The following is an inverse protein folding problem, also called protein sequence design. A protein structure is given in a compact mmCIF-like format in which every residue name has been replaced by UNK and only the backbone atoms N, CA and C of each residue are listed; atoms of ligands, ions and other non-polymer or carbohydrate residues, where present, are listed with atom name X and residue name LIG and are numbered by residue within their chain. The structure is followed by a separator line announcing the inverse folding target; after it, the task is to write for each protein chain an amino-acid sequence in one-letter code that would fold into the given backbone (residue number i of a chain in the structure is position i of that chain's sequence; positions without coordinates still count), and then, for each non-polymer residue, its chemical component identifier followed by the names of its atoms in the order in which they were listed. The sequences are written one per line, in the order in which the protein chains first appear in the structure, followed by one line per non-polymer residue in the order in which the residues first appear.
data_IF_981202172736
#
_entry.id   IF_981202172736
#
_cell.length_a   1.000
_cell.length_b   1.000
_cell.length_c   1.000
_cell.angle_alpha   90.00
_cell.angle_beta   90.00
_cell.angle_gamma   90.00
#
_symmetry.space_group_name_H-M   'P 1'
#
loop_
_entity.id
_entity.type
_entity.pdbx_description
1 polymer ?
#
# COMPACT_ATOMS: atom_id res chain seq x y z
N UNK A 1 20.55 0.08 24.74
CA UNK A 1 19.69 0.72 23.47
C UNK A 1 18.97 1.66 23.80
N UNK A 2 18.94 2.39 23.61
CA UNK A 2 17.67 3.87 23.58
C UNK A 2 17.04 3.87 22.40
N UNK A 3 15.67 3.18 22.52
CA UNK A 3 14.77 3.28 21.08
C UNK A 3 14.38 4.50 21.58
N UNK A 4 14.72 5.58 20.19
CA UNK A 4 13.98 6.63 20.12
C UNK A 4 12.77 6.12 19.52
N UNK A 5 11.87 6.52 20.64
CA UNK A 5 10.52 6.65 19.99
C UNK A 5 10.12 8.15 19.23
N UNK A 6 10.35 8.06 17.59
CA UNK A 6 10.10 8.90 16.88
C UNK A 6 8.50 9.91 16.93
N UNK A 7 7.93 10.40 17.87
CA UNK A 7 6.67 11.02 17.72
C UNK A 7 6.43 12.51 16.78
N UNK A 8 5.57 11.73 15.62
CA UNK A 8 5.07 12.27 14.71
C UNK A 8 3.84 13.11 15.34
N UNK A 9 3.49 14.68 15.32
CA UNK A 9 2.68 15.50 15.55
C UNK A 9 2.42 15.45 13.86
N UNK A 10 0.72 14.58 14.02
CA UNK A 10 0.07 14.58 12.72
C UNK A 10 -1.32 15.53 13.15
N UNK A 11 -1.28 16.82 12.18
CA UNK A 11 -2.36 17.87 12.71
C UNK A 11 -3.76 17.33 11.70
N UNK A 12 -4.36 16.94 12.31
CA UNK A 12 -6.28 16.77 11.63
C UNK A 12 -6.87 18.58 12.02
N UNK A 13 -7.81 18.37 10.82
CA UNK A 13 -8.53 19.71 10.83
C UNK A 13 -9.64 19.48 12.13
N UNK A 14 -9.98 18.36 12.85
CA UNK A 14 -10.94 18.32 13.82
C UNK A 14 -10.52 18.60 15.27
N UNK A 15 -10.08 19.46 15.92
CA UNK A 15 -9.76 19.75 17.27
C UNK A 15 -8.66 18.81 18.37
N UNK A 16 -8.26 18.00 17.48
CA UNK A 16 -7.44 17.36 18.43
C UNK A 16 -6.45 16.57 17.84
N UNK A 17 -5.04 16.94 18.98
CA UNK A 17 -3.54 16.38 18.72
C UNK A 17 -3.73 14.67 18.97
N UNK A 18 -3.70 14.48 17.82
CA UNK A 18 -3.66 12.76 17.76
C UNK A 18 -1.82 12.16 17.85
N UNK A 19 -1.46 12.09 19.15
CA UNK A 19 0.05 11.48 18.91
C UNK A 19 -0.35 9.94 18.41
N UNK A 20 0.87 10.14 17.01
CA UNK A 20 1.17 8.54 16.15
C UNK A 20 2.34 8.47 17.16
N UNK A 21 2.10 6.74 17.61
CA UNK A 21 3.66 6.50 17.62
C UNK A 21 4.14 6.13 16.01
N UNK A 22 5.28 6.45 15.73
CA UNK A 22 5.87 6.30 13.99
C UNK A 22 7.11 5.62 14.26
N UNK A 23 6.45 4.10 15.07
CA UNK A 23 8.10 3.16 15.19
C UNK A 23 8.19 2.75 13.91
N UNK A 24 7.91 2.92 12.85
CA UNK A 24 8.15 2.55 11.39
C UNK A 24 8.83 3.53 10.43
N UNK A 25 8.59 4.67 11.07
CA UNK A 25 8.95 5.73 9.61
C UNK A 25 7.74 5.78 8.62
N UNK A 26 6.34 5.26 9.00
CA UNK A 26 5.13 5.70 8.54
C UNK A 26 5.25 6.90 7.49
N UNK A 27 5.32 8.02 7.90
CA UNK A 27 5.33 9.41 7.83
C UNK A 27 5.82 9.68 5.90
N UNK A 28 6.81 8.26 5.77
CA UNK A 28 8.00 8.45 4.18
C UNK A 28 6.93 8.49 3.31
N UNK A 29 5.53 7.27 3.50
CA UNK A 29 4.70 6.82 2.79
C UNK A 29 3.50 8.34 2.48
N UNK A 30 3.01 8.53 3.63
CA UNK A 30 2.14 10.26 3.51
C UNK A 30 2.87 11.32 2.84
N UNK A 31 4.16 11.46 3.39
CA UNK A 31 4.52 12.48 2.55
C UNK A 31 4.96 12.25 0.97
N UNK A 32 4.94 10.68 0.62
CA UNK A 32 5.29 10.49 -0.71
C UNK A 32 3.97 10.70 -1.19
N UNK A 33 2.97 10.50 -0.81
CA UNK A 33 1.24 10.17 -1.28
C UNK A 33 0.77 11.58 -1.34
N UNK A 34 1.23 12.49 -0.48
CA UNK A 34 0.31 13.96 -0.49
C UNK A 34 1.59 15.12 -1.20
N UNK A 35 3.00 14.69 -1.53
CA UNK A 35 3.89 15.69 -2.25
C UNK A 35 2.83 15.46 -3.89
N UNK A 36 3.24 16.75 -4.15
CA UNK A 36 2.66 16.43 -5.70
C UNK A 36 1.23 15.94 -5.89
N UNK A 37 0.32 15.72 -4.98
CA UNK A 37 -0.92 15.12 -4.80
C UNK A 37 -0.65 13.74 -5.63
N UNK A 38 0.23 13.18 -5.52
CA UNK A 38 0.98 11.88 -6.19
C UNK A 38 -0.43 10.76 -5.62
N UNK A 39 -0.83 10.99 -4.56
CA UNK A 39 -1.76 9.70 -4.08
C UNK A 39 -3.16 9.96 -4.93
N UNK A 40 -3.67 11.30 -5.27
CA UNK A 40 -4.92 11.95 -6.24
C UNK A 40 -4.55 11.86 -7.14
N UNK A 41 -3.25 11.72 -7.91
CA UNK A 41 -3.11 11.22 -9.27
C UNK A 41 -3.76 9.38 -9.12
N UNK A 42 -2.97 8.57 -8.59
CA UNK A 42 -3.14 7.70 -8.66
C UNK A 42 -5.19 6.91 -8.44
N UNK A 43 -5.53 7.44 -7.68
CA UNK A 43 -6.72 7.19 -7.41
C UNK A 43 -7.55 7.43 -8.61
N UNK A 44 -7.04 8.36 -9.73
CA UNK A 44 -7.69 9.07 -10.63
C UNK A 44 -7.60 8.33 -11.90
N UNK A 45 -5.98 8.02 -12.16
CA UNK A 45 -5.48 6.71 -12.91
C UNK A 45 -6.25 5.54 -12.51
N UNK A 46 -6.22 5.10 -11.20
CA UNK A 46 -6.84 3.96 -11.44
C UNK A 46 -8.75 3.77 -12.04
N UNK A 47 -9.43 4.71 -11.49
CA UNK A 47 -10.79 5.00 -11.93
C UNK A 47 -10.75 5.55 -13.19
N UNK A 48 -9.67 5.74 -13.83
CA UNK A 48 -9.75 6.12 -15.60
C UNK A 48 -9.39 4.37 -16.53
N UNK A 49 -8.72 3.24 -15.44
CA UNK A 49 -8.21 2.38 -15.60
C UNK A 49 -7.31 2.08 -16.67
N UNK A 50 -6.55 2.54 -16.25
CA UNK A 50 -4.90 3.04 -16.57
C UNK A 50 -4.14 3.92 -15.92
N UNK A 51 -3.01 3.08 -15.36
CA UNK A 51 -1.72 3.77 -14.80
C UNK A 51 -1.19 4.13 -15.34
N UNK A 52 -0.55 5.59 -15.29
CA UNK A 52 0.32 6.72 -16.12
C UNK A 52 1.17 6.95 -15.50
N UNK A 53 1.72 7.16 -13.84
CA UNK A 53 2.62 7.84 -13.48
C UNK A 53 3.37 6.84 -12.38
N UNK A 54 3.76 7.86 -11.64
CA UNK A 54 4.83 6.26 -10.89
C UNK A 54 4.52 6.68 -9.42
N UNK A 55 3.52 5.59 -9.12
CA UNK A 55 3.39 5.97 -7.33
C UNK A 55 3.39 4.59 -6.32
N UNK A 56 4.04 3.34 -7.47
CA UNK A 56 3.33 2.05 -7.02
C UNK A 56 3.85 1.76 -6.00
N UNK A 57 5.13 2.04 -5.50
CA UNK A 57 6.03 1.52 -4.14
C UNK A 57 5.11 1.89 -3.01
N UNK A 58 4.78 3.29 -2.71
CA UNK A 58 4.55 4.02 -1.69
C UNK A 58 2.64 4.24 -1.67
N UNK A 59 1.79 3.26 -2.43
CA UNK A 59 0.68 3.23 -2.45
C UNK A 59 0.04 2.02 -2.46
N UNK A 60 0.63 1.22 -3.32
CA UNK A 60 0.41 -0.42 -2.79
C UNK A 60 2.30 -0.63 -2.36
N UNK A 61 2.40 -0.75 -1.16
CA UNK A 61 3.59 -1.02 -0.43
C UNK A 61 3.73 -2.77 -0.37
N UNK A 62 4.71 -3.30 -0.72
CA UNK A 62 4.67 -4.57 -0.91
C UNK A 62 6.68 -5.08 0.51
N UNK A 63 6.25 -5.85 0.51
CA UNK A 63 7.54 -6.61 1.62
C UNK A 63 8.61 -6.08 0.99
N UNK A 64 9.67 -5.20 2.05
CA UNK A 64 11.21 -5.16 1.60
C UNK A 64 11.69 -6.54 0.99
N UNK A 65 12.83 -6.23 0.00
CA UNK A 65 13.59 -7.65 -0.74
C UNK A 65 12.57 -8.14 -1.64
N UNK A 66 11.57 -7.69 -2.00
CA UNK A 66 10.66 -8.07 -3.25
C UNK A 66 11.66 -7.65 -4.05
N UNK A 67 11.60 -6.42 -4.66
CA UNK A 67 12.27 -5.51 -5.05
C UNK A 67 13.83 -5.08 -4.58
N UNK A 68 14.33 -4.70 -5.85
CA UNK A 68 15.64 -4.13 -5.69
C UNK A 68 16.23 -2.87 -5.98
N UNK A 69 15.67 -1.94 -6.63
CA UNK A 69 15.15 -0.55 -6.90
C UNK A 69 15.72 0.49 -5.57
N UNK A 70 16.31 1.47 -5.54
CA UNK A 70 15.78 2.77 -4.14
C UNK A 70 14.70 2.52 -3.51
N UNK A 71 13.92 2.93 -4.75
CA UNK A 71 12.49 3.14 -4.21
C UNK A 71 11.92 2.07 -3.83
N UNK A 72 12.18 0.72 -4.09
CA UNK A 72 11.28 -0.69 -3.08
C UNK A 72 12.34 -1.18 -2.13
N UNK A 73 13.21 -0.26 -1.86
CA UNK A 73 14.03 -0.90 -0.50
C UNK A 73 13.68 0.30 0.11
N UNK A 74 13.21 1.97 0.16
CA UNK A 74 12.85 2.88 0.52
C UNK A 74 11.12 2.70 1.46
N UNK A 75 10.68 2.08 0.19
CA UNK A 75 9.13 2.30 0.84
C UNK A 75 8.92 0.67 1.02
N UNK A 76 9.92 -0.32 1.16
CA UNK A 76 9.71 -1.63 1.36
C UNK A 76 9.37 -2.12 2.97
N UNK A 77 7.78 -2.73 3.14
CA UNK A 77 7.15 -2.83 4.29
C UNK A 77 8.66 -4.02 5.00
N UNK A 78 9.35 -4.00 6.30
CA UNK A 78 9.51 -4.60 7.30
C UNK A 78 9.31 -6.04 7.37
N UNK A 79 7.88 -6.32 7.53
CA UNK A 79 7.24 -7.60 8.28
C UNK A 79 5.51 -6.79 8.37
N UNK A 80 5.31 -8.19 9.65
CA UNK A 80 3.69 -7.94 9.67
C UNK A 80 3.70 -6.94 10.40
N UNK A 81 4.42 -6.40 11.23
CA UNK A 81 4.08 -5.27 12.03
C UNK A 81 4.03 -4.00 11.39
N UNK A 82 4.64 -3.66 10.60
CA UNK A 82 4.76 -2.63 9.93
C UNK A 82 3.30 -2.80 9.16
N UNK A 83 3.27 -3.94 8.69
CA UNK A 83 2.05 -3.79 7.57
C UNK A 83 0.41 -3.51 8.57
N UNK A 84 0.54 -4.00 9.52
CA UNK A 84 -0.23 -3.47 10.76
C UNK A 84 -0.23 -2.63 10.69
N UNK A 85 0.52 -1.25 11.78
CA UNK A 85 0.57 -0.38 11.65
C UNK A 85 0.34 0.65 10.12
N UNK A 86 0.67 0.16 9.06
CA UNK A 86 0.25 0.99 8.14
C UNK A 86 -1.58 1.16 7.67
N UNK A 87 -1.99 -0.26 8.04
CA UNK A 87 -3.27 -0.60 8.01
C UNK A 87 -3.94 0.24 9.12
N UNK A 88 -3.64 0.36 10.43
CA UNK A 88 -4.04 0.71 11.07
C UNK A 88 -3.92 2.65 11.25
N UNK A 89 -3.17 3.36 10.17
CA UNK A 89 -2.51 4.48 10.38
C UNK A 89 -3.87 5.31 9.66
N UNK A 90 -4.27 6.10 10.28
CA UNK A 90 -5.63 7.25 9.99
C UNK A 90 -5.74 7.40 8.57
N UNK A 91 -4.38 7.48 7.74
CA UNK A 91 -5.08 7.94 6.07
C UNK A 91 -4.24 6.96 5.44
N UNK A 92 -3.12 6.12 6.04
CA UNK A 92 -2.54 5.26 4.95
C UNK A 92 -3.70 3.95 5.01
N UNK A 93 -4.20 3.47 6.10
CA UNK A 93 -5.50 2.11 5.67
C UNK A 93 -6.49 2.88 5.47
N UNK A 94 -7.15 3.92 5.19
CA UNK A 94 -8.14 4.45 4.72
C UNK A 94 -7.65 4.35 2.76
N UNK A 95 -6.70 5.09 2.94
CA UNK A 95 -6.37 5.26 1.60
C UNK A 95 -6.19 4.05 0.57
N UNK A 96 -5.64 3.04 1.58
CA UNK A 96 -5.57 1.62 0.66
C UNK A 96 -6.45 0.67 0.31
N UNK A 97 -7.43 1.01 1.35
CA UNK A 97 -8.94 0.36 0.92
C UNK A 97 -9.61 1.03 -0.13
N UNK A 98 -9.48 2.43 0.17
CA UNK A 98 -10.12 3.26 -1.39
C UNK A 98 -9.15 3.51 -2.40
N UNK A 99 -8.29 2.59 -2.76
CA UNK A 99 -7.92 2.52 -3.76
C UNK A 99 -7.96 1.09 -4.49
N UNK A 100 -7.88 0.24 -3.30
CA UNK A 100 -8.68 -1.35 -3.82
C UNK A 100 -9.76 -1.43 -3.87
N UNK A 101 -11.11 -0.66 -3.94
CA UNK A 101 -11.96 -0.88 -3.82
C UNK A 101 -12.13 0.08 -5.44
N UNK A 102 -11.32 1.32 -5.52
CA UNK A 102 -11.51 2.06 -6.53
C UNK A 102 -11.04 0.81 -7.59
N UNK A 103 -9.91 0.22 -7.55
CA UNK A 103 -9.54 -0.93 -8.69
C UNK A 103 -10.09 -1.83 -8.79
N UNK A 104 -11.62 -2.53 -7.83
CA UNK A 104 -12.27 -3.52 -8.40
C UNK A 104 -13.69 -2.84 -9.19
N UNK A 105 -13.76 -1.45 -9.15
CA UNK A 105 -14.97 -1.05 -9.86
C UNK A 105 -14.16 -1.00 -11.38
N UNK A 106 -13.19 -0.92 -11.89
CA UNK A 106 -12.69 -1.24 -13.36
C UNK A 106 -13.26 -2.22 -14.11
N UNK A 107 -14.09 -2.58 -14.92
CA UNK A 107 -14.64 -3.44 -15.54
C UNK A 107 -14.20 -3.82 -16.86
N UNK A 108 -14.15 -4.88 -17.27
CA UNK A 108 -13.41 -5.53 -18.48
C UNK A 108 -11.93 -5.48 -19.00
N UNK A 109 -11.26 -4.98 -17.88
CA UNK A 109 -10.04 -4.83 -18.49
C UNK A 109 -9.12 -5.48 -17.26
N UNK A 110 -7.67 -6.13 -17.80
CA UNK A 110 -7.13 -7.21 -16.79
C UNK A 110 -6.09 -6.14 -15.92
N UNK A 111 -5.41 -6.86 -14.75
CA UNK A 111 -4.41 -6.06 -14.18
C UNK A 111 -3.65 -5.37 -14.92
N UNK A 112 -2.93 -6.39 -15.90
CA UNK A 112 -1.70 -5.79 -16.92
C UNK A 112 -2.29 -4.31 -17.71
N UNK A 113 -3.38 -4.64 -18.27
CA UNK A 113 -4.26 -3.56 -18.91
C UNK A 113 -4.10 -2.59 -18.29
N UNK A 114 -4.47 -2.16 -16.75
CA UNK A 114 -4.64 -0.99 -15.56
C UNK A 114 -3.10 -1.10 -15.64
N UNK A 115 -2.61 -1.75 -14.61
CA UNK A 115 -1.10 -1.35 -14.47
C UNK A 115 -0.21 -1.55 -14.73
N UNK A 116 -0.23 -1.99 -16.53
CA UNK A 116 1.50 -2.69 -16.71
C UNK A 116 1.38 -3.82 -16.21
N UNK A 117 2.66 -4.62 -16.44
CA UNK A 117 2.53 -6.30 -16.13
C UNK A 117 3.65 -6.10 -15.05
N UNK A 118 4.18 -5.00 -14.54
CA UNK A 118 5.31 -5.30 -13.51
C UNK A 118 4.69 -4.41 -12.25
N UNK A 119 4.01 -3.57 -12.42
CA UNK A 119 3.22 -2.94 -11.27
C UNK A 119 1.80 -3.99 -11.05
N UNK A 120 1.75 -4.84 -12.06
CA UNK A 120 0.38 -5.59 -11.49
C UNK A 120 0.94 -6.56 -10.65
N UNK A 121 1.65 -7.15 -10.77
CA UNK A 121 2.74 -8.32 -10.15
C UNK A 121 3.16 -7.65 -8.50
N UNK A 122 3.10 -6.68 -8.77
CA UNK A 122 3.88 -5.19 -7.08
C UNK A 122 2.36 -5.39 -6.24
N UNK A 123 0.99 -4.86 -7.36
CA UNK A 123 -0.38 -5.13 -6.46
C UNK A 123 -0.68 -6.34 -6.01
N UNK A 124 -0.44 -7.29 -6.95
CA UNK A 124 -0.42 -8.89 -6.56
C UNK A 124 0.55 -8.94 -4.45
N UNK A 125 1.41 -8.92 -4.90
CA UNK A 125 2.63 -8.61 -3.50
C UNK A 125 1.73 -7.76 -2.53
N UNK A 126 1.84 -6.70 -2.61
CA UNK A 126 0.72 -6.33 -1.49
C UNK A 126 -0.33 -6.08 -1.16
N UNK A 127 -1.54 -6.89 -2.06
CA UNK A 127 -2.55 -7.82 -1.52
C UNK A 127 -2.57 -9.06 -0.89
N UNK A 128 -1.22 -10.05 -1.12
CA UNK A 128 -1.26 -11.07 -0.14
C UNK A 128 -1.01 -10.24 1.12
N UNK A 129 0.41 -9.39 0.90
CA UNK A 129 1.03 -8.60 2.19
C UNK A 129 -0.61 -8.49 3.37
N UNK A 130 -0.71 -7.48 2.94
CA UNK A 130 -2.24 -7.00 3.56
C UNK A 130 -3.77 -7.95 4.21
N UNK A 131 -3.99 -8.71 3.50
CA UNK A 131 -4.69 -10.21 3.48
C UNK A 131 -4.31 -11.03 4.65
N UNK A 132 -2.86 -11.65 4.51
CA UNK A 132 -1.99 -11.99 4.98
C UNK A 132 -1.99 -11.22 6.54
N UNK A 133 -1.90 -10.49 6.81
CA UNK A 133 -1.62 -9.68 7.72
C UNK A 133 -3.01 -8.89 9.18
N UNK A 134 -3.87 -8.54 7.83
CA UNK A 134 -5.70 -8.30 8.52
C UNK A 134 -6.24 -9.04 8.30
N UNK A 135 -6.51 -9.98 7.32
CA UNK A 135 -7.49 -10.55 7.05
C UNK A 135 -8.72 -9.54 6.42
N UNK A 136 -8.43 -8.76 6.06
CA UNK A 136 -9.49 -7.92 5.28
C UNK A 136 -9.88 -8.46 3.98
N UNK A 137 -11.19 -8.36 3.63
CA UNK A 137 -11.72 -9.32 2.51
C UNK A 137 -11.40 -8.48 1.58
N UNK A 138 -11.40 -6.75 1.44
CA UNK A 138 -11.22 -6.34 0.27
C UNK A 138 -9.99 -7.01 -0.32
N UNK A 139 -8.57 -7.24 0.19
CA UNK A 139 -7.67 -7.46 -0.24
C UNK A 139 -7.64 -9.26 -1.04
N UNK A 140 -8.63 -10.00 -0.25
CA UNK A 140 -9.02 -11.14 -1.29
C UNK A 140 -9.83 -10.68 -2.32
N UNK A 141 -10.94 -10.19 -2.57
CA UNK A 141 -11.38 -9.65 -3.22
C UNK A 141 -10.57 -9.02 -4.79
N UNK A 142 -9.77 -8.20 -4.42
CA UNK A 142 -8.65 -7.87 -5.37
C UNK A 142 -7.90 -9.07 -6.34
N UNK A 143 -7.23 -9.89 -5.12
CA UNK A 143 -6.83 -10.82 -5.52
C UNK A 143 -7.52 -11.80 -6.61
N UNK A 144 -8.52 -12.42 -6.37
CA UNK A 144 -9.71 -13.19 -7.17
C UNK A 144 -10.01 -12.55 -7.97
N UNK A 145 -10.33 -11.22 -7.99
CA UNK A 145 -10.66 -10.71 -9.58
C UNK A 145 -9.54 -9.73 -10.67
N UNK A 146 -8.59 -9.98 -10.22
CA UNK A 146 -7.34 -9.95 -10.94
C UNK A 146 -6.20 -10.93 -11.33
N UNK A 147 -5.93 -11.55 -10.35
CA UNK A 147 -5.25 -12.54 -10.04
C UNK A 147 -5.48 -14.27 -10.02
N UNK A 148 -6.76 -14.81 -10.20
CA UNK A 148 -7.21 -16.02 -10.24
C UNK A 148 -7.18 -16.48 -8.44
N UNK A 149 -7.45 -15.61 -7.54
CA UNK A 149 -7.17 -15.91 -6.29
C UNK A 149 -5.76 -16.18 -5.70
N UNK A 150 -4.72 -16.15 -6.49
CA UNK A 150 -3.31 -16.30 -6.78
C UNK A 150 -2.90 -15.74 -5.82
N UNK A 151 -2.19 -15.71 -4.39
CA UNK A 151 -1.63 -15.08 -3.69
C UNK A 151 0.13 -15.10 -4.44
N UNK A 152 0.99 -13.81 -3.62
CA UNK A 152 2.63 -13.96 -3.82
C UNK A 152 3.00 -15.27 -2.87
N UNK A 153 3.48 -16.42 -3.30
CA UNK A 153 4.40 -16.96 -2.41
C UNK A 153 5.42 -16.72 -1.95
N UNK A 154 6.68 -15.50 -2.52
CA UNK A 154 7.50 -15.43 -2.04
C UNK A 154 6.77 -14.30 -0.73
N UNK A 155 5.67 -13.27 -0.77
CA UNK A 155 5.56 -12.67 0.06
C UNK A 155 5.09 -13.47 1.60
N UNK A 156 4.13 -14.53 1.15
CA UNK A 156 4.11 -15.68 2.41
C UNK A 156 5.33 -16.28 3.09
N UNK A 157 6.51 -16.86 2.37
CA UNK A 157 7.13 -16.62 2.92
C UNK A 157 8.28 -15.86 3.72
N UNK A 158 7.94 -14.61 2.95
CA UNK A 158 8.78 -13.75 4.24
C UNK A 158 8.52 -13.24 5.50
N UNK A 159 6.76 -14.20 5.12
CA UNK A 159 5.82 -13.19 6.84
C UNK A 159 6.25 -14.39 7.98
N UNK A 160 6.70 -15.63 7.39
CA UNK A 160 6.94 -16.66 8.05
C UNK A 160 7.70 -16.86 9.48
#
# INVERSE_FOLDING_TARGET
MIFSSRLALSLHNTGGLTMINDNYDLRRFVEAQDSYSQYDYALEEIRCGRKRSHWIWFVFPQMKGLGHSYRAKYYGISGADEARAYWKHPVLGKRLREIAEALLHVEGKTAREILGGIDAMKVRSSMTLFLEVTGEDIFRRVLDRFFDGMECGRTISMLR
#
